data_IF_917448279109
#
_entry.id   IF_917448279109
#
_cell.length_a   1.000
_cell.length_b   1.000
_cell.length_c   1.000
_cell.angle_alpha   90.00
_cell.angle_beta   90.00
_cell.angle_gamma   90.00
#
_symmetry.space_group_name_H-M   'P 1'
#
loop_
_entity.id
_entity.type
_entity.pdbx_description
1 polymer ?
#
# COMPACT_ATOMS: atom_id res chain seq x y z
N UNK A 1 -0.93 16.32 19.88
CA UNK A 1 0.08 14.41 19.70
C UNK A 1 0.62 13.69 21.19
N UNK A 2 1.24 14.94 21.58
CA UNK A 2 0.97 14.14 23.16
C UNK A 2 0.43 14.48 24.46
N UNK A 3 -0.91 15.04 24.06
CA UNK A 3 -2.24 14.76 24.71
C UNK A 3 -2.79 13.93 24.56
N UNK A 4 -2.30 12.88 23.31
CA UNK A 4 -2.98 11.92 23.05
C UNK A 4 -2.09 10.73 22.99
N UNK A 5 -1.37 10.37 24.06
CA UNK A 5 -0.14 9.80 24.44
C UNK A 5 0.68 8.67 23.16
N UNK A 6 0.53 9.60 22.20
CA UNK A 6 1.36 8.92 20.61
C UNK A 6 2.53 9.51 20.67
N UNK A 7 3.93 9.01 22.03
CA UNK A 7 5.08 9.52 21.83
C UNK A 7 6.32 8.21 21.71
N UNK A 8 6.71 8.68 20.62
CA UNK A 8 7.06 9.97 19.86
C UNK A 8 6.51 10.06 18.71
N UNK A 9 6.04 11.20 18.14
CA UNK A 9 4.94 11.36 17.43
C UNK A 9 5.12 11.36 16.08
N UNK A 10 4.48 10.92 14.84
CA UNK A 10 4.55 9.95 13.78
C UNK A 10 5.55 11.63 12.94
N UNK A 11 6.75 10.95 12.44
CA UNK A 11 7.33 11.13 11.25
C UNK A 11 6.75 11.98 10.28
N UNK A 12 7.17 12.93 9.73
CA UNK A 12 5.92 13.90 8.82
C UNK A 12 7.34 14.19 7.98
N UNK A 13 6.81 13.95 6.51
CA UNK A 13 7.61 14.88 5.67
C UNK A 13 7.22 14.75 4.10
N UNK A 14 7.72 15.95 4.32
CA UNK A 14 6.80 17.08 3.24
C UNK A 14 7.45 16.77 1.97
N UNK A 15 6.58 16.64 0.52
CA UNK A 15 6.97 16.10 -0.40
C UNK A 15 6.58 15.62 -1.33
N UNK A 16 6.77 15.29 -2.45
CA UNK A 16 6.00 13.88 -3.28
C UNK A 16 6.08 12.45 -2.79
N UNK A 17 5.08 12.27 -2.54
CA UNK A 17 4.80 10.93 -2.12
C UNK A 17 5.61 10.08 -2.54
N UNK A 18 5.56 9.43 -3.71
CA UNK A 18 6.37 8.41 -4.26
C UNK A 18 7.91 9.15 -3.86
N UNK A 19 8.44 9.60 -3.75
CA UNK A 19 9.47 10.09 -3.83
C UNK A 19 9.98 9.59 -2.01
N UNK A 20 9.13 9.89 -1.05
CA UNK A 20 8.86 9.91 -0.01
C UNK A 20 9.46 8.42 0.54
N UNK A 21 8.20 7.64 -0.65
CA UNK A 21 7.69 5.88 0.16
C UNK A 21 8.90 5.41 -0.98
N UNK A 22 9.66 5.94 -1.77
CA UNK A 22 10.83 4.90 -2.63
C UNK A 22 12.43 5.00 -1.28
N UNK A 23 11.58 6.02 -0.59
CA UNK A 23 13.33 6.24 0.45
C UNK A 23 13.11 5.14 1.61
N UNK A 24 11.70 4.54 2.22
CA UNK A 24 11.25 3.75 2.75
C UNK A 24 12.03 2.43 2.08
N UNK A 25 12.19 1.18 3.23
CA UNK A 25 12.31 -0.21 3.01
C UNK A 25 11.54 -1.01 4.08
N UNK A 26 10.98 -2.68 4.13
CA UNK A 26 10.98 -3.07 4.62
C UNK A 26 9.17 -2.94 5.10
N UNK A 27 8.59 -1.95 4.54
CA UNK A 27 7.18 -1.62 4.87
C UNK A 27 6.32 -2.88 5.17
N UNK A 28 5.58 -2.99 6.25
CA UNK A 28 4.55 -4.04 6.69
C UNK A 28 3.12 -3.72 6.86
N UNK A 29 3.09 -2.10 6.39
CA UNK A 29 1.85 -1.61 6.46
C UNK A 29 2.11 -0.30 5.68
N UNK A 30 1.06 -0.25 4.41
CA UNK A 30 0.99 1.37 4.06
C UNK A 30 -0.55 1.68 3.53
N UNK A 31 -0.89 3.04 3.76
CA UNK A 31 -1.92 3.55 3.33
C UNK A 31 -1.81 4.43 2.62
N UNK A 32 -2.34 4.59 1.60
CA UNK A 32 -2.23 5.69 0.80
C UNK A 32 -3.86 6.29 0.57
N UNK A 33 -3.86 7.15 0.84
CA UNK A 33 -5.43 8.09 0.55
C UNK A 33 -5.28 9.41 -0.39
N UNK A 34 -5.03 9.20 -1.79
CA UNK A 34 -4.26 10.03 -2.52
C UNK A 34 -5.58 9.83 -3.85
N UNK A 35 -5.47 10.65 -4.70
CA UNK A 35 -6.08 10.95 -6.53
C UNK A 35 -5.34 9.43 -6.76
N UNK A 36 -6.42 9.25 -8.15
CA UNK A 36 -6.04 8.16 -8.68
C UNK A 36 -4.75 7.97 -9.39
N UNK A 37 -4.07 8.72 -10.01
CA UNK A 37 -2.99 8.82 -10.78
C UNK A 37 -1.71 8.87 -10.26
N UNK A 38 -1.62 8.78 -9.07
CA UNK A 38 -0.57 9.41 -8.04
C UNK A 38 -0.66 8.24 -6.97
N UNK A 39 -1.71 7.42 -6.55
CA UNK A 39 -1.21 5.86 -5.72
C UNK A 39 -0.75 4.73 -6.95
N UNK A 40 -0.70 4.65 -8.31
CA UNK A 40 -0.28 3.53 -8.85
C UNK A 40 1.47 3.76 -8.70
N UNK A 41 1.67 5.08 -8.94
CA UNK A 41 3.49 5.74 -8.97
C UNK A 41 3.41 4.87 -7.51
N UNK A 42 3.08 5.51 -6.34
CA UNK A 42 3.32 5.50 -4.84
C UNK A 42 3.39 3.95 -4.86
N UNK A 43 2.82 2.78 -5.11
CA UNK A 43 2.61 1.86 -5.16
C UNK A 43 3.63 0.95 -5.93
N UNK A 44 4.01 1.24 -6.82
CA UNK A 44 5.22 0.61 -7.77
C UNK A 44 6.24 0.83 -7.05
N UNK A 45 6.84 2.10 -6.27
CA UNK A 45 7.87 2.47 -5.80
C UNK A 45 8.14 1.58 -4.22
N UNK A 46 6.70 1.47 -3.75
CA UNK A 46 6.71 0.93 -2.32
C UNK A 46 7.67 -0.46 -2.08
N UNK A 47 8.76 -0.26 -1.63
CA UNK A 47 9.42 -1.93 -1.22
C UNK A 47 8.57 -2.59 0.54
N UNK A 48 7.92 -3.53 -0.39
CA UNK A 48 7.42 -4.43 0.72
C UNK A 48 7.98 -4.86 1.80
N UNK A 49 8.22 -5.29 2.99
CA UNK A 49 8.96 -6.17 3.64
C UNK A 49 8.87 -7.87 3.24
N UNK A 50 10.18 -8.65 2.85
CA UNK A 50 10.20 -9.63 2.87
C UNK A 50 8.95 -10.50 3.95
N UNK A 51 8.34 -10.35 4.62
CA UNK A 51 6.90 -11.00 5.72
C UNK A 51 6.25 -10.99 5.00
N UNK A 52 5.80 -10.40 3.80
CA UNK A 52 4.44 -9.95 3.81
C UNK A 52 4.29 -8.39 4.14
N UNK A 53 3.04 -7.81 3.55
CA UNK A 53 2.55 -6.39 3.82
C UNK A 53 1.50 -5.97 3.72
N UNK A 54 0.37 -5.56 4.19
CA UNK A 54 -0.82 -4.71 4.35
C UNK A 54 -0.93 -3.27 3.01
N UNK A 55 -1.51 -3.47 1.85
CA UNK A 55 -1.44 -2.03 1.18
C UNK A 55 -3.40 -1.66 1.22
N UNK A 56 -3.46 -0.41 1.56
CA UNK A 56 -4.98 -0.06 1.76
C UNK A 56 -4.72 1.22 1.25
N UNK A 57 -5.66 1.09 0.36
CA UNK A 57 -6.13 2.17 -0.53
C UNK A 57 -7.42 2.90 -0.01
N UNK A 58 -7.47 3.81 0.36
CA UNK A 58 -8.91 5.24 0.71
C UNK A 58 -9.22 5.49 -0.49
N UNK A 59 -10.53 5.70 -0.88
CA UNK A 59 -11.41 6.48 -1.75
C UNK A 59 -11.13 5.46 -3.34
N UNK A 60 -11.84 4.18 -3.10
CA UNK A 60 -11.55 3.02 -3.85
C UNK A 60 -13.05 3.30 -4.92
N UNK A 61 -14.04 4.08 -4.47
CA UNK A 61 -15.54 4.02 -5.08
C UNK A 61 -15.33 4.38 -6.29
N UNK A 62 -14.64 5.06 -7.15
CA UNK A 62 -14.72 5.67 -8.49
C UNK A 62 -13.49 5.07 -9.40
N UNK A 63 -12.52 4.14 -8.50
CA UNK A 63 -11.82 2.96 -9.19
C UNK A 63 -12.53 1.77 -9.75
N UNK A 64 -13.69 1.57 -8.93
CA UNK A 64 -14.73 -0.36 -9.13
C UNK A 64 -15.39 0.04 -10.41
N UNK A 65 -15.76 1.24 -10.67
CA UNK A 65 -16.81 2.19 -11.63
C UNK A 65 -16.20 1.87 -12.96
N UNK A 66 -14.95 1.90 -13.48
CA UNK A 66 -14.25 1.79 -14.52
C UNK A 66 -13.34 0.51 -14.92
N UNK A 67 -13.09 -0.47 -13.76
CA UNK A 67 -12.56 -2.10 -13.83
C UNK A 67 -11.17 -1.51 -14.62
N UNK A 68 -10.20 -0.26 -14.26
CA UNK A 68 -8.92 0.07 -14.69
C UNK A 68 -8.27 -0.70 -13.32
N UNK A 69 -8.40 -0.60 -12.24
CA UNK A 69 -7.36 -0.57 -10.65
C UNK A 69 -7.75 -2.20 -10.76
N UNK A 70 -6.50 -2.71 -10.73
CA UNK A 70 -6.49 -3.86 -10.48
C UNK A 70 -4.46 -4.12 -9.96
N UNK A 71 -4.78 -4.72 -8.54
CA UNK A 71 -3.62 -5.18 -7.50
C UNK A 71 -2.02 -5.32 -7.97
N UNK A 72 -3.00 -6.33 -8.91
CA UNK A 72 -1.92 -7.42 -10.02
C UNK A 72 -0.96 -6.07 -11.31
N UNK A 73 -1.64 -5.48 -11.29
CA UNK A 73 -0.76 -4.37 -12.64
C UNK A 73 -0.10 -3.37 -11.92
N UNK A 74 -0.06 -2.92 -10.74
CA UNK A 74 0.57 -1.78 -9.98
C UNK A 74 1.27 -2.58 -8.45
N UNK A 75 1.34 -4.03 -7.99
CA UNK A 75 2.22 -4.71 -7.48
C UNK A 75 3.01 -4.69 -8.63
N UNK A 76 4.55 -4.88 -8.15
CA UNK A 76 5.86 -5.81 -8.95
C UNK A 76 5.99 -6.61 -8.99
N UNK A 77 6.15 -7.36 -10.39
CA UNK A 77 6.08 -8.38 -10.85
C UNK A 77 6.43 -9.91 -9.95
N UNK A 78 7.29 -9.39 -8.68
CA UNK A 78 8.63 -10.20 -7.81
C UNK A 78 7.24 -10.09 -6.50
N UNK A 79 6.29 -9.65 -6.65
CA UNK A 79 5.53 -9.92 -5.10
C UNK A 79 4.33 -10.73 -5.14
N UNK A 80 4.28 -12.06 -4.44
CA UNK A 80 2.88 -12.66 -4.25
C UNK A 80 1.99 -12.10 -4.05
N UNK A 81 0.84 -11.18 -5.25
CA UNK A 81 -0.38 -10.73 -4.31
C UNK A 81 -1.00 -12.14 -4.56
N UNK A 82 -1.60 -11.85 -3.05
CA UNK A 82 -2.59 -13.45 -2.59
C UNK A 82 -4.10 -12.74 -2.69
N UNK A 83 -4.42 -11.54 -2.10
CA UNK A 83 -6.05 -11.43 -1.69
C UNK A 83 -5.94 -9.69 -1.80
N UNK A 84 -7.03 -9.61 -2.51
CA UNK A 84 -7.57 -8.04 -2.39
C UNK A 84 -8.70 -8.15 -1.31
N UNK A 85 -9.20 -7.22 -0.65
CA UNK A 85 -11.43 -7.12 -0.30
C UNK A 85 -11.05 -5.39 -0.40
N UNK A 86 -12.37 -5.23 -1.32
CA UNK A 86 -12.96 -4.19 -1.57
C UNK A 86 -14.43 -3.83 0.03
N UNK A 87 -14.17 -3.02 0.46
CA UNK A 87 -15.02 -2.36 1.61
C UNK A 87 -15.74 -1.05 1.05
N UNK A 88 -16.74 -1.35 1.46
CA UNK A 88 -18.04 -0.56 1.06
C UNK A 88 -18.26 0.84 1.47
N UNK A 89 -17.23 1.16 2.94
CA UNK A 89 -17.33 2.22 3.33
C UNK A 89 -16.81 3.67 2.99
N UNK A 90 -17.81 4.70 3.49
CA UNK A 90 -17.32 5.94 2.64
C UNK A 90 -17.37 5.67 1.43
N UNK A 91 -16.11 6.37 0.84
CA UNK A 91 -15.68 6.47 -0.39
C UNK A 91 -15.00 5.40 -0.78
N UNK A 92 -14.79 3.85 -0.09
CA UNK A 92 -14.60 2.98 -0.85
C UNK A 92 -13.16 2.64 -0.21
N UNK A 93 -12.63 1.63 0.54
CA UNK A 93 -11.53 1.14 0.51
C UNK A 93 -11.39 0.32 -0.08
N UNK A 94 -9.97 -0.10 -0.45
CA UNK A 94 -9.59 -1.31 -1.07
C UNK A 94 -8.31 -1.92 -0.32
N UNK A 95 -8.33 -3.62 0.70
CA UNK A 95 -7.46 -3.67 0.98
C UNK A 95 -6.69 -4.74 0.15
N UNK A 96 -5.68 -4.73 -0.21
CA UNK A 96 -4.64 -5.87 -0.65
C UNK A 96 -3.62 -6.67 0.91
N UNK A 97 -3.73 -7.81 0.86
CA UNK A 97 -2.44 -8.45 1.35
C UNK A 97 -1.65 -9.46 0.55
N UNK A 98 -0.20 -8.78 0.57
CA UNK A 98 0.81 -9.39 -0.13
C UNK A 98 1.06 -10.25 1.10
N UNK A 99 1.53 -11.53 0.34
CA UNK A 99 2.28 -13.15 1.20
C UNK A 99 4.00 -12.48 0.93
N UNK A 100 4.32 -13.16 1.94
CA UNK A 100 5.24 -12.89 1.87
C UNK A 100 6.00 -14.08 0.85
N UNK A 101 7.04 -13.80 0.00
CA UNK A 101 7.71 -15.13 -0.96
C UNK A 101 8.01 -16.33 -0.71
N UNK A 102 7.04 -17.23 -1.00
CA UNK A 102 7.74 -19.26 -0.86
C UNK A 102 9.23 -18.86 -0.17
N UNK A 103 9.57 -19.98 0.61
CA UNK A 103 10.83 -20.33 1.25
C UNK A 103 11.48 -20.34 0.00
N UNK A 104 12.27 -20.43 -0.62
CA UNK A 104 13.46 -21.09 -1.48
C UNK A 104 13.55 -22.76 -1.15
N UNK A 105 13.16 -23.69 -1.71
CA UNK A 105 13.25 -25.41 -1.17
C UNK A 105 14.91 -25.38 -1.45
N UNK A 106 15.50 -24.77 -1.02
CA UNK A 106 16.96 -25.36 -1.32
C UNK A 106 17.93 -25.37 -0.30
N UNK A 107 17.49 -25.55 1.41
CA UNK A 107 17.67 -25.70 2.37
C UNK A 107 17.67 -27.14 3.00
#
# INVERSE_FOLDING_TARGET
>A
MAQMGVLPGPEVVVGEAATAVAQLAGLEFLLVDSRQREFARVLTVARVSPRGAVLVCKNAHERNFSGVFRWNLVLRQDVPFERSVFLPFGNGVDIAYIAAPPIPSNL
#
